data_IF_499202856863
#
_entry.id   IF_499202856863
#
_cell.length_a   1.000
_cell.length_b   1.000
_cell.length_c   1.000
_cell.angle_alpha   90.00
_cell.angle_beta   90.00
_cell.angle_gamma   90.00
#
_symmetry.space_group_name_H-M   'P 1'
#
loop_
_entity.id
_entity.type
_entity.pdbx_description
1 polymer ?
#
# COMPACT_ATOMS: atom_id res chain seq x y z
N UNK A 1 6.91 15.22 -9.18
CA UNK A 1 7.40 14.66 -7.31
C UNK A 1 7.76 15.67 -6.60
N UNK A 2 7.14 16.40 -5.82
CA UNK A 2 7.57 17.78 -5.48
C UNK A 2 8.85 16.97 -4.54
N UNK A 3 9.74 17.78 -5.12
CA UNK A 3 11.59 17.95 -4.64
C UNK A 3 11.55 18.62 -3.22
N UNK A 4 10.79 19.10 -3.00
CA UNK A 4 11.17 19.82 -1.34
C UNK A 4 10.54 18.92 -0.32
N UNK A 5 9.05 18.74 -0.45
CA UNK A 5 8.48 17.29 0.36
C UNK A 5 9.46 16.39 0.45
N UNK A 6 9.75 15.53 -0.44
CA UNK A 6 10.75 14.47 -0.58
C UNK A 6 11.99 14.66 0.68
N UNK A 7 13.05 15.99 -0.28
CA UNK A 7 13.64 16.29 1.08
C UNK A 7 13.51 16.36 2.51
N UNK A 8 12.96 16.98 2.79
CA UNK A 8 11.79 16.99 4.00
C UNK A 8 11.87 16.04 5.12
N UNK A 9 11.18 14.78 3.90
CA UNK A 9 10.83 13.61 4.40
C UNK A 9 12.15 12.54 4.92
N UNK A 10 13.18 13.25 4.06
CA UNK A 10 14.04 12.58 3.96
C UNK A 10 15.25 12.45 5.37
N UNK A 11 15.27 14.27 5.54
CA UNK A 11 15.60 14.91 6.64
C UNK A 11 14.96 14.33 8.08
N UNK A 12 13.63 14.16 7.88
CA UNK A 12 12.73 13.76 8.95
C UNK A 12 12.88 12.62 9.59
N UNK A 13 13.10 11.70 8.64
CA UNK A 13 13.07 10.15 8.77
C UNK A 13 14.85 10.09 9.46
N UNK A 14 15.75 10.90 8.64
CA UNK A 14 17.13 10.29 9.28
C UNK A 14 17.05 11.48 11.09
N UNK A 15 16.15 12.06 11.08
CA UNK A 15 16.37 12.96 12.39
C UNK A 15 15.36 11.77 13.62
N UNK A 16 14.18 11.21 12.97
CA UNK A 16 13.62 10.47 13.75
C UNK A 16 14.57 8.90 14.20
N UNK A 17 15.65 8.27 13.57
CA UNK A 17 15.85 7.00 13.78
C UNK A 17 16.96 7.68 14.51
N UNK A 18 17.42 8.61 15.20
CA UNK A 18 18.36 9.39 15.94
C UNK A 18 19.48 9.73 15.30
N UNK A 19 20.10 10.30 14.09
CA UNK A 19 20.34 11.01 13.15
C UNK A 19 21.49 10.36 12.31
N UNK A 20 22.21 10.79 11.67
CA UNK A 20 23.26 10.54 10.63
C UNK A 20 24.22 9.15 11.02
N UNK A 21 24.64 8.89 12.19
CA UNK A 21 25.21 7.60 13.05
C UNK A 21 24.14 6.40 12.86
N UNK A 22 22.74 6.35 13.34
CA UNK A 22 22.15 5.85 13.35
C UNK A 22 21.88 5.38 12.32
N UNK A 23 21.19 6.33 11.43
CA UNK A 23 20.65 5.74 10.01
C UNK A 23 21.89 5.21 9.81
N UNK A 24 23.07 5.71 9.19
CA UNK A 24 24.49 4.38 8.86
C UNK A 24 23.91 2.90 9.68
N UNK A 25 23.46 2.95 11.05
CA UNK A 25 23.87 1.75 11.12
C UNK A 25 22.73 1.05 10.83
N UNK A 26 21.33 1.52 11.13
CA UNK A 26 20.27 1.37 10.72
C UNK A 26 20.37 0.34 9.12
N UNK A 27 20.93 0.75 8.18
CA UNK A 27 21.12 0.86 6.57
C UNK A 27 21.89 -0.68 6.84
N UNK A 28 22.96 -0.61 7.23
CA UNK A 28 24.00 -1.71 7.45
C UNK A 28 23.37 -2.95 8.20
N UNK A 29 22.55 -3.14 8.98
CA UNK A 29 21.62 -3.81 9.96
C UNK A 29 20.46 -4.15 9.22
N UNK A 30 19.98 -3.35 7.83
CA UNK A 30 19.23 -3.80 6.66
C UNK A 30 19.79 -4.92 6.14
N UNK A 31 20.93 -4.54 5.23
CA UNK A 31 21.26 -4.77 3.95
C UNK A 31 23.00 -5.64 4.33
N UNK A 32 23.39 -5.19 5.34
CA UNK A 32 24.84 -6.38 5.69
C UNK A 32 25.76 -5.47 4.90
N UNK A 33 25.98 -3.93 4.40
CA UNK A 33 26.75 -3.39 3.70
C UNK A 33 26.71 -1.81 4.05
N UNK A 34 28.11 -1.10 4.50
CA UNK A 34 27.94 0.14 5.26
C UNK A 34 27.84 0.93 4.33
N UNK A 35 26.82 1.94 4.55
CA UNK A 35 26.72 3.34 4.06
C UNK A 35 27.48 4.52 4.46
N UNK A 36 28.21 5.59 3.57
CA UNK A 36 29.43 6.36 4.27
C UNK A 36 28.46 7.51 4.79
N UNK A 37 29.03 7.68 6.06
CA UNK A 37 27.90 8.84 6.99
C UNK A 37 28.19 10.23 6.23
N UNK A 38 29.36 10.84 5.53
CA UNK A 38 29.15 11.45 4.18
C UNK A 38 28.13 11.24 3.07
N UNK A 39 27.73 10.57 2.70
CA UNK A 39 26.40 10.08 2.20
C UNK A 39 25.30 10.31 2.59
N UNK A 40 24.79 9.83 3.91
CA UNK A 40 23.66 9.92 4.85
C UNK A 40 23.77 11.55 5.04
N UNK A 41 25.05 12.75 5.14
CA UNK A 41 25.05 13.92 5.96
C UNK A 41 24.43 14.41 4.89
N UNK A 42 25.05 14.46 3.08
CA UNK A 42 24.33 15.18 2.29
C UNK A 42 22.80 14.54 1.57
N UNK A 43 21.87 13.75 1.77
CA UNK A 43 20.82 13.67 2.02
C UNK A 43 20.17 14.36 2.77
N UNK A 44 20.70 14.23 4.04
CA UNK A 44 20.22 14.99 5.08
C UNK A 44 20.10 16.42 5.13
N UNK A 45 21.31 17.00 4.42
CA UNK A 45 21.11 18.37 4.03
C UNK A 45 20.72 18.51 2.57
N UNK A 46 19.85 17.90 1.83
CA UNK A 46 19.63 18.04 0.33
C UNK A 46 20.34 18.22 -0.38
N UNK A 47 21.32 17.78 -0.22
CA UNK A 47 22.76 17.72 -1.22
C UNK A 47 22.68 16.45 -2.25
N UNK A 48 22.14 14.98 -1.68
CA UNK A 48 21.68 13.99 -2.46
C UNK A 48 20.38 13.33 -2.42
N UNK A 49 20.06 12.47 -2.79
CA UNK A 49 18.27 12.36 -3.31
C UNK A 49 18.48 10.85 -2.55
N UNK A 50 17.57 10.40 -1.33
CA UNK A 50 17.79 9.37 -0.75
C UNK A 50 17.38 8.05 -1.50
N UNK A 51 17.72 7.03 -1.59
CA UNK A 51 17.46 5.72 -2.48
C UNK A 51 16.29 5.39 -1.55
N UNK A 52 15.57 4.05 -2.49
CA UNK A 52 14.71 3.55 -2.27
C UNK A 52 15.14 2.73 -1.00
N UNK A 53 16.16 1.77 -1.40
CA UNK A 53 16.78 1.17 -0.05
C UNK A 53 17.15 1.67 1.28
N UNK A 54 17.78 2.54 0.98
CA UNK A 54 17.60 3.80 2.12
C UNK A 54 16.23 3.82 3.14
N UNK A 55 15.19 4.05 1.99
CA UNK A 55 14.26 4.18 2.97
C UNK A 55 13.56 3.25 3.34
N UNK A 56 13.66 2.02 2.73
CA UNK A 56 12.75 0.86 2.80
C UNK A 56 13.59 0.54 4.61
N UNK A 57 14.75 0.43 4.82
CA UNK A 57 15.65 0.46 6.42
C UNK A 57 15.74 1.35 7.31
N UNK A 58 15.04 2.45 7.06
CA UNK A 58 14.83 3.94 8.12
C UNK A 58 13.74 3.29 8.24
N UNK A 59 12.64 3.21 7.40
CA UNK A 59 11.06 2.81 7.98
C UNK A 59 11.06 1.62 8.58
N UNK A 60 11.95 0.53 8.48
CA UNK A 60 11.61 -0.46 9.40
C UNK A 60 12.82 -0.32 10.27
N UNK A 61 13.62 0.51 10.75
CA UNK A 61 14.24 0.83 11.95
C UNK A 61 13.07 1.99 12.61
N UNK A 62 12.21 2.35 12.29
CA UNK A 62 11.32 3.54 13.07
C UNK A 62 10.11 3.43 13.11
N UNK A 63 9.61 2.36 12.31
CA UNK A 63 7.94 1.92 11.92
C UNK A 63 7.53 3.12 11.24
N UNK A 64 7.94 4.43 10.66
CA UNK A 64 7.31 5.55 10.13
C UNK A 64 7.07 5.00 8.66
N UNK A 65 6.13 5.11 8.33
CA UNK A 65 5.17 4.89 7.20
C UNK A 65 4.83 6.13 6.01
N UNK A 66 5.76 6.97 6.43
CA UNK A 66 5.55 8.64 5.74
C UNK A 66 5.87 8.32 4.03
N UNK A 67 6.99 7.89 4.05
CA UNK A 67 7.18 7.64 2.32
C UNK A 67 6.41 6.30 1.66
N UNK A 68 5.78 5.41 2.47
CA UNK A 68 4.93 4.39 2.39
C UNK A 68 3.52 4.91 1.69
N UNK A 69 2.97 6.28 2.11
CA UNK A 69 1.73 6.54 2.56
C UNK A 69 2.16 8.06 1.12
N UNK A 70 3.40 7.92 0.91
CA UNK A 70 3.32 9.33 -0.18
C UNK A 70 3.33 8.89 -1.33
N UNK A 71 3.98 7.67 -1.30
CA UNK A 71 3.68 6.39 -2.84
C UNK A 71 2.61 6.22 -3.16
N UNK A 72 1.84 5.46 -1.59
CA UNK A 72 0.13 5.37 -2.09
C UNK A 72 -0.28 6.42 -2.53
N UNK A 73 -0.32 7.63 -2.53
CA UNK A 73 -0.74 8.57 -2.64
C UNK A 73 -0.87 9.07 -3.94
N UNK A 74 0.52 9.22 -4.30
CA UNK A 74 1.07 9.74 -5.64
C UNK A 74 0.37 8.41 -6.68
N UNK A 75 0.11 6.95 -6.13
CA UNK A 75 -0.16 6.10 -7.16
C UNK A 75 -2.20 5.89 -6.77
N UNK A 76 -2.68 6.91 -6.00
CA UNK A 76 -3.98 7.45 -5.78
C UNK A 76 -4.40 8.18 -7.22
N UNK A 77 -3.80 9.07 -7.31
CA UNK A 77 -3.82 10.02 -8.24
C UNK A 77 -3.42 9.79 -9.61
N UNK A 78 -2.85 8.40 -9.78
CA UNK A 78 -2.27 7.92 -11.20
C UNK A 78 -3.41 7.05 -11.68
N UNK A 79 -4.84 6.86 -10.92
CA UNK A 79 -6.51 6.21 -11.19
C UNK A 79 -5.80 4.82 -11.43
N UNK A 80 -4.54 4.32 -10.85
CA UNK A 80 -4.25 3.23 -11.16
C UNK A 80 -5.21 2.55 -9.59
N UNK A 81 -5.86 1.81 -9.86
CA UNK A 81 -6.95 1.18 -8.78
C UNK A 81 -6.49 -0.32 -9.02
N UNK A 82 -6.17 -0.93 -8.00
CA UNK A 82 -5.60 -2.20 -7.77
C UNK A 82 -6.68 -3.02 -8.30
N UNK A 83 -6.46 -3.82 -9.70
CA UNK A 83 -6.89 -4.42 -10.26
C UNK A 83 -7.47 -5.71 -9.70
N UNK A 84 -8.73 -5.91 -9.57
CA UNK A 84 -9.81 -6.99 -9.22
C UNK A 84 -9.76 -7.76 -10.52
N UNK A 85 -9.20 -8.83 -9.81
CA UNK A 85 -9.04 -10.06 -10.73
C UNK A 85 -10.56 -11.24 -10.34
N UNK A 86 -10.42 -11.87 -11.17
CA UNK A 86 -11.04 -13.29 -11.30
C UNK A 86 -11.24 -13.73 -9.59
N UNK A 87 -9.71 -13.78 -9.30
CA UNK A 87 -9.64 -14.17 -7.50
C UNK A 87 -10.49 -13.79 -6.74
N UNK A 88 -10.67 -12.42 -6.55
CA UNK A 88 -11.32 -11.64 -5.95
C UNK A 88 -12.88 -11.90 -5.80
N UNK A 89 -13.17 -11.89 -7.52
CA UNK A 89 -14.85 -11.67 -7.32
C UNK A 89 -15.23 -13.59 -7.15
N UNK A 90 -14.15 -14.45 -7.17
CA UNK A 90 -14.55 -15.96 -6.70
C UNK A 90 -14.33 -16.19 -5.24
N UNK A 91 -13.57 -15.53 -4.55
CA UNK A 91 -13.52 -15.34 -3.02
C UNK A 91 -15.31 -14.66 -2.55
N UNK A 92 -15.19 -13.84 -2.88
CA UNK A 92 -16.31 -12.72 -2.21
C UNK A 92 -17.49 -13.65 -2.70
N UNK A 93 -17.73 -14.08 -4.06
CA UNK A 93 -19.08 -14.90 -4.20
C UNK A 93 -19.12 -16.02 -3.68
N UNK A 94 -18.03 -16.99 -3.35
CA UNK A 94 -17.81 -18.11 -2.53
C UNK A 94 -18.36 -17.81 -1.21
N UNK A 95 -17.92 -16.69 -0.31
CA UNK A 95 -18.17 -16.34 0.80
C UNK A 95 -20.03 -15.57 0.89
N UNK A 96 -20.28 -14.96 0.08
CA UNK A 96 -21.80 -14.94 -0.11
C UNK A 96 -22.71 -16.19 -0.04
N UNK A 97 -22.39 -17.22 -1.14
CA UNK A 97 -22.93 -18.20 -1.19
C UNK A 97 -22.97 -18.88 0.14
N UNK A 98 -21.76 -18.94 0.97
CA UNK A 98 -21.67 -19.90 2.03
C UNK A 98 -22.83 -19.17 2.87
N UNK A 99 -22.81 -17.93 3.18
CA UNK A 99 -23.45 -16.79 3.97
C UNK A 99 -24.83 -17.58 3.85
N UNK A 100 -25.48 -17.04 2.60
CA UNK A 100 -27.04 -17.60 1.95
C UNK A 100 -27.08 -19.23 2.18
N UNK A 101 -26.47 -20.08 2.17
CA UNK A 101 -26.89 -21.68 2.44
C UNK A 101 -27.08 -21.48 4.19
N UNK A 102 -26.06 -21.06 4.82
CA UNK A 102 -26.18 -21.08 6.26
C UNK A 102 -27.23 -20.56 6.74
N UNK A 103 -27.60 -19.00 6.13
CA UNK A 103 -29.17 -18.28 6.80
C UNK A 103 -30.53 -19.08 6.31
N UNK A 104 -30.12 -19.79 5.00
CA UNK A 104 -31.71 -20.73 4.66
C UNK A 104 -31.72 -22.10 5.43
N UNK A 105 -30.54 -22.21 6.36
CA UNK A 105 -30.70 -23.37 7.42
C UNK A 105 -30.82 -23.38 8.85
N UNK A 106 -30.49 -21.90 9.41
CA UNK A 106 -30.33 -21.65 10.32
C UNK A 106 -31.85 -20.54 10.98
N UNK A 107 -31.82 -19.98 10.26
CA UNK A 107 -33.32 -18.96 10.21
C UNK A 107 -33.40 -18.23 11.43
N UNK A 108 -32.03 -18.03 11.63
CA UNK A 108 -31.96 -16.89 12.53
C UNK A 108 -31.44 -15.48 12.46
N UNK A 109 -31.85 -14.44 12.73
CA UNK A 109 -31.57 -12.82 12.48
C UNK A 109 -30.38 -12.54 12.22
N UNK A 110 -28.92 -13.29 12.81
CA UNK A 110 -27.78 -13.10 12.70
C UNK A 110 -26.79 -13.68 11.31
N UNK A 111 -27.60 -14.81 11.09
CA UNK A 111 -27.15 -15.43 9.67
C UNK A 111 -28.13 -14.66 8.68
N UNK A 112 -29.29 -14.80 8.72
CA UNK A 112 -29.55 -13.25 8.04
C UNK A 112 -28.92 -11.91 7.53
N UNK A 113 -28.48 -11.15 8.56
CA UNK A 113 -27.50 -10.41 8.45
C UNK A 113 -26.43 -10.46 7.85
N UNK A 114 -25.93 -11.60 8.23
CA UNK A 114 -24.27 -11.97 7.48
C UNK A 114 -24.56 -11.86 6.01
N UNK A 115 -25.67 -13.00 5.57
CA UNK A 115 -25.99 -13.71 4.13
C UNK A 115 -25.95 -12.30 3.86
N UNK A 116 -26.89 -11.07 4.35
CA UNK A 116 -26.71 -9.78 3.01
C UNK A 116 -25.90 -8.94 3.15
N UNK A 117 -25.00 -9.01 4.39
CA UNK A 117 -23.53 -8.22 4.28
C UNK A 117 -22.57 -9.20 3.09
N UNK A 118 -22.55 -10.28 2.98
CA UNK A 118 -21.63 -10.90 2.04
C UNK A 118 -21.74 -11.03 0.46
N UNK A 119 -23.50 -10.76 0.54
CA UNK A 119 -23.90 -10.95 -0.78
C UNK A 119 -23.47 -9.41 -1.19
N UNK A 120 -23.51 -8.13 0.00
CA UNK A 120 -23.19 -6.90 -0.64
C UNK A 120 -21.51 -6.52 -1.22
N UNK A 121 -21.27 -7.42 -0.36
CA UNK A 121 -19.40 -7.27 -0.57
C UNK A 121 -19.45 -8.01 -2.26
N UNK A 122 -19.78 -9.29 -2.09
CA UNK A 122 -19.75 -9.76 -3.36
C UNK A 122 -20.34 -8.89 -4.86
N UNK A 123 -21.26 -8.36 -4.40
CA UNK A 123 -22.20 -6.92 -5.49
C UNK A 123 -20.78 -5.56 -5.62
N UNK A 124 -20.34 -5.55 -4.75
CA UNK A 124 -19.54 -4.29 -5.21
C UNK A 124 -18.48 -4.77 -5.45
N UNK A 125 -17.90 -6.10 -5.14
CA UNK A 125 -16.14 -6.35 -6.06
C UNK A 125 -16.69 -6.64 -7.38
N UNK A 126 -17.41 -7.45 -7.57
CA UNK A 126 -18.15 -7.37 -9.01
C UNK A 126 -18.27 -6.09 -10.04
N UNK A 127 -18.76 -5.21 -9.13
CA UNK A 127 -18.90 -3.95 -9.75
C UNK A 127 -18.11 -3.06 -9.88
N UNK A 128 -16.73 -3.31 -9.01
CA UNK A 128 -15.61 -2.79 -9.11
C UNK A 128 -14.41 -3.09 -10.57
N UNK A 129 -14.67 -4.94 -10.73
CA UNK A 129 -14.31 -5.24 -11.79
C UNK A 129 -14.93 -5.22 -13.07
N UNK A 130 -16.17 -4.58 -12.94
CA UNK A 130 -17.04 -4.25 -13.92
C UNK A 130 -16.70 -2.75 -14.58
N UNK A 131 -16.37 -2.19 -13.60
CA UNK A 131 -16.06 -0.55 -13.95
C UNK A 131 -14.70 -0.38 -14.27
N UNK A 132 -13.86 -1.17 -14.00
CA UNK A 132 -11.88 -1.63 -14.28
C UNK A 132 -11.85 -1.53 -16.00
N UNK A 133 -12.80 -3.06 -16.26
CA UNK A 133 -13.08 -3.74 -17.60
C UNK A 133 -13.61 -2.43 -18.66
N UNK A 134 -14.80 -1.66 -17.98
CA UNK A 134 -15.57 -0.80 -18.79
C UNK A 134 -14.36 0.54 -19.13
N UNK A 135 -13.44 0.52 -18.31
CA UNK A 135 -12.57 1.72 -18.54
C UNK A 135 -11.28 1.25 -19.52
N UNK A 136 -11.00 0.02 -19.58
CA UNK A 136 -9.93 -0.19 -20.14
C UNK A 136 -10.50 -0.70 -21.79
N UNK A 137 -11.75 -1.07 -21.80
CA UNK A 137 -12.41 -1.05 -23.46
C UNK A 137 -12.32 0.40 -23.81
N UNK A 138 -12.77 1.35 -22.89
CA UNK A 138 -12.76 2.63 -23.63
C UNK A 138 -11.00 3.63 -23.40
N UNK A 139 -9.84 3.13 -23.04
CA UNK A 139 -8.75 3.44 -23.25
C UNK A 139 -7.79 2.40 -24.30
N UNK A 140 -8.82 1.11 -24.61
CA UNK A 140 -7.87 0.24 -25.85
C UNK A 140 -6.48 -0.09 -25.06
N UNK A 141 -6.28 0.00 -23.62
CA UNK A 141 -5.56 -0.67 -23.04
C UNK A 141 -5.93 -2.05 -22.57
N UNK A 142 -4.78 -2.90 -22.43
CA UNK A 142 -5.55 -4.57 -21.87
C UNK A 142 -5.68 -4.77 -20.39
N UNK A 143 -6.66 -4.64 -20.10
CA UNK A 143 -7.30 -5.05 -18.80
C UNK A 143 -5.96 -5.44 -18.24
#
# INVERSE_FOLDING_TARGET
>A
MDKRLFMHMARATIARVGGVDAACAAIEAEYGEPVSRGTISKIQNGHLDITFAQVVALQKATGDIAFANFLRRANEHCGAVPAVTHVHTLKEATEAVMAQAEAEQSGDADSQLRAVKETLEAVDIMRDWLAGKAASLKTGTPA
#
